data_IF_023686487054
#
_entry.id   IF_023686487054
#
_cell.length_a   1.000
_cell.length_b   1.000
_cell.length_c   1.000
_cell.angle_alpha   90.00
_cell.angle_beta   90.00
_cell.angle_gamma   90.00
#
_symmetry.space_group_name_H-M   'P 1'
#
loop_
_entity.id
_entity.type
_entity.pdbx_description
1 polymer ?
#
# COMPACT_ATOMS: atom_id res chain seq x y z
N UNK A 1 3.67 -22.07 -21.55
CA UNK A 1 4.35 -22.29 -19.92
C UNK A 1 4.20 -20.98 -19.49
N UNK A 2 3.22 -21.20 -18.23
CA UNK A 2 3.30 -20.00 -17.39
C UNK A 2 4.59 -19.72 -16.80
N UNK A 3 5.34 -18.40 -17.24
CA UNK A 3 6.54 -17.60 -16.18
C UNK A 3 6.28 -18.39 -14.85
N UNK A 4 6.88 -18.95 -14.04
CA UNK A 4 6.81 -18.92 -12.52
C UNK A 4 7.45 -17.57 -11.85
N UNK A 5 6.41 -16.77 -11.53
CA UNK A 5 6.19 -16.00 -10.77
C UNK A 5 7.16 -15.89 -9.56
N UNK A 6 8.09 -14.97 -9.46
CA UNK A 6 9.23 -14.69 -8.34
C UNK A 6 8.75 -14.98 -7.11
N UNK A 7 8.94 -15.56 -6.40
CA UNK A 7 8.49 -15.72 -5.05
C UNK A 7 9.43 -14.63 -3.74
N UNK A 8 8.71 -13.17 -3.61
CA UNK A 8 9.37 -12.74 -2.15
C UNK A 8 9.61 -13.49 -0.81
N UNK A 9 8.80 -14.19 -0.35
CA UNK A 9 8.45 -14.96 0.93
C UNK A 9 8.70 -16.57 0.71
N UNK A 10 9.83 -16.62 0.63
CA UNK A 10 9.99 -18.75 -0.06
C UNK A 10 9.88 -19.14 1.58
N UNK A 11 9.15 -20.56 1.33
CA UNK A 11 8.81 -21.14 2.34
C UNK A 11 7.92 -20.81 3.25
N UNK A 12 7.53 -19.65 3.02
CA UNK A 12 5.93 -18.76 3.66
C UNK A 12 4.64 -19.54 3.09
N UNK A 13 4.15 -20.17 3.19
CA UNK A 13 2.58 -20.14 2.69
C UNK A 13 1.79 -19.66 2.88
N UNK A 14 0.11 -19.54 2.33
CA UNK A 14 -0.97 -19.20 2.75
C UNK A 14 -0.99 -19.66 4.72
N UNK A 15 -1.26 -18.00 5.67
CA UNK A 15 -1.74 -18.53 6.66
C UNK A 15 -2.41 -18.95 7.27
N UNK A 16 -2.77 -20.44 8.01
CA UNK A 16 -3.68 -20.88 8.24
C UNK A 16 -3.98 -20.69 9.86
N UNK A 17 -6.17 -20.72 10.06
CA UNK A 17 -6.19 -20.93 11.37
C UNK A 17 -5.76 -22.23 11.86
N UNK A 18 -5.45 -22.45 13.21
CA UNK A 18 -4.98 -23.28 13.58
C UNK A 18 -5.64 -23.58 15.17
N UNK A 19 -5.98 -22.62 15.66
CA UNK A 19 -6.82 -22.60 17.15
C UNK A 19 -5.73 -21.94 18.13
N UNK A 20 -6.70 -21.94 19.06
CA UNK A 20 -5.78 -21.48 20.58
C UNK A 20 -4.71 -21.76 21.31
N UNK A 21 -5.00 -23.58 20.95
CA UNK A 21 -4.20 -24.10 20.92
C UNK A 21 -2.43 -24.31 20.12
N UNK A 22 -2.56 -23.88 19.63
CA UNK A 22 -1.35 -23.98 18.07
C UNK A 22 -0.06 -22.80 18.91
N UNK A 23 0.86 -23.49 18.51
CA UNK A 23 2.19 -23.42 18.80
C UNK A 23 2.93 -22.70 17.99
N UNK A 24 2.62 -23.37 16.54
CA UNK A 24 2.83 -22.57 15.25
C UNK A 24 2.72 -20.88 15.49
N UNK A 25 3.71 -20.10 15.01
CA UNK A 25 4.08 -18.72 15.10
C UNK A 25 3.33 -18.23 13.94
N UNK A 26 3.52 -19.33 12.42
CA UNK A 26 2.71 -18.73 10.93
C UNK A 26 1.53 -19.45 11.01
N UNK A 27 0.71 -19.21 12.19
CA UNK A 27 -1.11 -19.86 12.03
C UNK A 27 -1.79 -18.75 12.97
N UNK A 28 -2.71 -18.61 12.55
CA UNK A 28 -3.85 -17.79 13.30
C UNK A 28 -4.24 -18.57 14.12
N UNK A 29 -4.60 -18.10 15.30
CA UNK A 29 -5.06 -18.43 16.77
C UNK A 29 -6.71 -18.63 17.24
N UNK A 30 -6.73 -17.33 16.49
CA UNK A 30 -8.18 -16.81 16.77
C UNK A 30 -8.62 -16.35 15.65
N UNK A 31 -8.06 -16.08 14.31
CA UNK A 31 -8.95 -15.53 13.21
C UNK A 31 -9.47 -16.44 12.56
N UNK A 32 -9.89 -17.29 12.70
CA UNK A 32 -11.06 -17.74 11.51
C UNK A 32 -11.42 -17.36 10.60
N UNK A 33 -11.42 -16.74 9.34
CA UNK A 33 -12.33 -15.80 8.47
C UNK A 33 -13.35 -16.00 7.94
N UNK A 34 -13.95 -17.62 8.40
CA UNK A 34 -15.11 -18.35 8.03
C UNK A 34 -16.24 -18.32 9.28
N UNK A 35 -15.72 -18.03 10.18
CA UNK A 35 -16.24 -17.94 11.67
C UNK A 35 -17.20 -17.29 11.83
N UNK A 36 -18.45 -17.72 12.03
CA UNK A 36 -19.58 -16.13 12.08
C UNK A 36 -19.68 -16.21 13.27
N UNK A 37 -19.57 -15.04 13.95
CA UNK A 37 -19.92 -14.59 15.12
C UNK A 37 -21.09 -13.45 14.70
N UNK A 38 -22.61 -13.32 15.46
CA UNK A 38 -23.46 -12.38 15.30
C UNK A 38 -23.73 -13.12 14.11
N UNK A 39 -24.05 -13.48 13.58
CA UNK A 39 -24.28 -13.64 12.36
C UNK A 39 -23.71 -13.16 10.67
N UNK A 40 -22.56 -12.39 11.14
CA UNK A 40 -21.88 -12.22 10.09
C UNK A 40 -20.38 -12.65 10.37
N UNK A 41 -19.46 -13.13 9.06
CA UNK A 41 -17.98 -13.86 9.36
C UNK A 41 -17.37 -13.02 9.97
N UNK A 42 -15.84 -13.68 10.74
CA UNK A 42 -15.27 -12.72 10.40
C UNK A 42 -14.32 -11.70 9.93
N UNK A 43 -14.32 -12.38 8.81
CA UNK A 43 -13.47 -10.97 7.18
C UNK A 43 -14.44 -10.21 7.28
N UNK A 44 -15.72 -10.36 7.42
CA UNK A 44 -16.42 -9.37 7.25
C UNK A 44 -16.28 -8.52 8.10
N UNK A 45 -16.49 -8.91 9.20
CA UNK A 45 -16.71 -7.48 10.27
C UNK A 45 -15.15 -6.89 10.29
N UNK A 46 -14.24 -7.85 10.57
CA UNK A 46 -12.64 -7.39 10.65
C UNK A 46 -12.15 -6.27 9.79
N UNK A 47 -12.88 -6.70 8.26
CA UNK A 47 -12.43 -6.16 6.92
C UNK A 47 -10.44 -5.86 7.12
N UNK A 48 -9.93 -6.61 7.34
CA UNK A 48 -8.43 -6.14 7.91
C UNK A 48 -7.47 -5.91 6.17
N UNK A 49 -6.67 -4.90 6.47
CA UNK A 49 -6.07 -4.31 5.25
C UNK A 49 -4.80 -4.00 5.82
N UNK A 50 -3.79 -4.36 4.93
CA UNK A 50 -2.78 -4.20 4.82
C UNK A 50 -2.19 -2.48 4.11
N UNK A 51 -1.21 -1.96 5.10
CA UNK A 51 -0.40 -0.35 5.14
C UNK A 51 0.65 -0.69 4.46
N UNK A 52 0.35 -0.21 2.91
CA UNK A 52 1.31 -0.50 1.73
C UNK A 52 2.42 0.00 2.41
N UNK A 53 2.65 1.47 3.32
CA UNK A 53 3.91 2.42 3.50
C UNK A 53 4.74 1.77 4.40
N UNK A 54 3.98 1.08 5.47
CA UNK A 54 5.33 0.33 6.51
C UNK A 54 5.29 -0.99 5.96
N UNK A 55 4.60 -1.53 5.41
CA UNK A 55 4.63 -2.95 5.01
C UNK A 55 5.94 -3.35 4.11
N UNK A 56 5.58 -2.27 3.12
CA UNK A 56 6.77 -2.25 2.08
C UNK A 56 7.91 -1.33 1.03
N UNK A 57 7.75 -0.17 2.23
CA UNK A 57 8.42 1.24 1.96
C UNK A 57 9.42 1.48 3.36
N UNK A 58 8.90 1.03 4.62
CA UNK A 58 9.62 1.60 5.32
C UNK A 58 10.48 0.86 6.17
N UNK A 59 11.79 1.27 6.08
CA UNK A 59 13.08 0.68 5.72
C UNK A 59 13.63 0.84 7.30
N UNK A 60 13.22 0.82 8.52
CA UNK A 60 13.44 0.81 9.64
C UNK A 60 14.75 2.05 10.02
N UNK A 61 14.88 3.06 9.08
CA UNK A 61 15.06 4.58 9.49
C UNK A 61 14.38 5.18 10.66
N UNK A 62 15.17 5.68 11.23
CA UNK A 62 14.11 6.57 12.35
C UNK A 62 15.56 8.12 12.05
N UNK A 63 15.05 8.46 13.37
CA UNK A 63 15.43 10.47 13.72
C UNK A 63 17.10 10.29 14.11
N UNK A 64 17.61 8.62 14.49
CA UNK A 64 18.67 9.21 14.99
C UNK A 64 19.63 7.54 14.00
N UNK A 65 18.98 6.97 12.87
CA UNK A 65 19.87 5.78 12.72
C UNK A 65 19.20 5.63 10.77
N UNK A 66 20.13 4.76 10.36
CA UNK A 66 20.02 4.34 8.86
C UNK A 66 18.85 3.30 8.70
N UNK A 67 18.43 3.32 8.15
CA UNK A 67 18.06 1.74 7.32
C UNK A 67 18.36 0.56 7.67
N UNK A 68 17.52 -0.53 8.35
CA UNK A 68 17.98 -1.36 8.65
C UNK A 68 17.45 -2.56 7.90
N UNK A 69 15.97 -2.98 7.53
CA UNK A 69 15.30 -3.63 6.26
C UNK A 69 16.37 -3.66 5.08
N UNK A 70 16.86 -4.65 4.69
CA UNK A 70 17.15 -5.29 3.36
C UNK A 70 16.07 -5.59 2.45
N UNK A 71 15.56 -4.67 1.51
CA UNK A 71 15.05 -5.09 0.68
C UNK A 71 15.02 -5.40 -0.74
N UNK A 72 14.98 -6.77 -1.48
CA UNK A 72 15.38 -7.03 -2.65
C UNK A 72 15.35 -6.41 -3.63
N UNK A 73 14.64 -5.16 -3.33
CA UNK A 73 13.77 -4.42 -4.94
C UNK A 73 14.99 -3.05 -4.34
N UNK A 74 15.92 -2.80 -3.10
CA UNK A 74 17.02 -1.61 -3.13
C UNK A 74 17.56 -1.14 -4.25
N UNK A 75 18.64 -2.32 -5.09
CA UNK A 75 19.46 -1.65 -5.79
C UNK A 75 18.54 -2.19 -7.64
N UNK A 76 16.71 -2.28 -7.44
CA UNK A 76 16.67 -2.17 -8.66
C UNK A 76 16.45 -0.73 -9.30
N UNK A 77 16.27 -0.79 -10.61
CA UNK A 77 15.71 0.41 -11.37
C UNK A 77 14.04 1.01 -10.95
N UNK A 78 14.23 2.68 -11.25
CA UNK A 78 12.80 3.01 -10.24
C UNK A 78 11.51 2.20 -10.85
N UNK A 79 11.70 1.99 -12.32
CA UNK A 79 10.14 1.00 -12.78
C UNK A 79 10.46 -0.10 -12.21
N UNK A 80 11.49 -0.86 -12.31
CA UNK A 80 11.67 -2.50 -11.55
C UNK A 80 11.46 -2.64 -9.92
N UNK A 81 11.95 -1.41 -8.92
CA UNK A 81 11.32 -1.29 -7.93
C UNK A 81 9.61 -1.17 -7.71
N UNK A 82 9.81 -0.44 -8.77
CA UNK A 82 7.77 -0.66 -8.28
C UNK A 82 7.22 -1.75 -8.33
N UNK A 83 7.57 -2.69 -9.89
CA UNK A 83 6.96 -3.91 -10.26
C UNK A 83 7.26 -4.95 -8.99
N UNK A 84 8.62 -5.04 -8.42
CA UNK A 84 8.93 -6.13 -7.47
C UNK A 84 7.99 -5.48 -6.23
N UNK A 85 7.92 -4.11 -5.62
CA UNK A 85 7.12 -4.10 -4.59
C UNK A 85 6.48 -4.48 -4.71
N UNK A 86 5.02 -4.23 -6.01
CA UNK A 86 4.04 -4.72 -6.36
C UNK A 86 3.75 -5.96 -6.01
N UNK A 87 4.66 -7.01 -6.59
CA UNK A 87 4.56 -8.09 -6.78
C UNK A 87 4.58 -8.87 -5.47
N UNK A 88 5.85 -8.54 -4.31
CA UNK A 88 5.66 -8.58 -3.33
C UNK A 88 4.31 -8.44 -2.28
N UNK A 89 3.95 -6.92 -2.52
CA UNK A 89 2.96 -6.80 -1.70
C UNK A 89 1.57 -8.19 -2.17
N UNK A 90 1.42 -7.79 -3.17
CA UNK A 90 0.35 -8.82 -3.61
C UNK A 90 0.51 -10.47 -3.43
N UNK A 91 1.97 -10.77 -3.32
CA UNK A 91 2.16 -11.77 -2.56
C UNK A 91 1.77 -11.94 -1.03
N UNK A 92 2.19 -11.41 -0.26
CA UNK A 92 2.17 -11.13 1.08
C UNK A 92 1.19 -11.24 1.59
N UNK A 93 0.16 -10.25 0.88
CA UNK A 93 -1.62 -9.97 1.06
C UNK A 93 -2.40 -11.14 0.76
N UNK A 94 -2.03 -12.16 0.12
CA UNK A 94 -2.62 -12.58 -0.34
C UNK A 94 -2.39 -13.85 0.44
N UNK A 95 -1.05 -14.11 0.91
CA UNK A 95 -0.89 -15.36 2.19
C UNK A 95 -1.20 -15.32 3.41
N UNK A 96 -0.84 -13.39 3.95
CA UNK A 96 -1.50 -14.03 5.45
C UNK A 96 -3.24 -13.35 5.04
N UNK A 97 -3.89 -13.58 3.87
CA UNK A 97 -5.15 -13.55 3.64
C UNK A 97 -5.91 -12.54 3.76
N UNK A 98 -5.31 -11.45 3.54
CA UNK A 98 -6.44 -9.84 3.96
C UNK A 98 -6.63 -9.76 3.21
N UNK A 99 -8.02 -9.21 2.68
CA UNK A 99 -8.61 -9.08 2.13
C UNK A 99 -8.26 -7.42 1.20
N UNK A 100 -8.15 -6.50 2.01
CA UNK A 100 -8.16 -5.16 1.61
C UNK A 100 -6.47 -5.12 1.70
N UNK A 101 -6.23 -3.66 0.98
CA UNK A 101 -4.77 -3.18 0.94
C UNK A 101 -5.02 -1.29 1.40
N UNK A 102 -4.38 -0.65 1.78
CA UNK A 102 -4.06 0.93 1.31
C UNK A 102 -3.00 1.59 0.97
N UNK A 103 -2.91 2.53 0.39
CA UNK A 103 -1.94 3.23 -0.24
C UNK A 103 -1.50 4.78 -0.39
N UNK A 104 -0.37 5.19 -0.03
CA UNK A 104 -0.33 6.66 -0.68
C UNK A 104 0.17 6.48 -2.01
N UNK A 105 -0.68 7.34 -3.11
CA UNK A 105 0.37 7.35 -4.27
C UNK A 105 1.63 7.06 -4.50
N UNK A 106 2.81 8.29 -3.98
CA UNK A 106 4.09 7.90 -3.83
C UNK A 106 4.75 6.39 -3.57
N UNK A 107 3.57 5.31 -2.54
CA UNK A 107 4.26 4.16 -1.85
C UNK A 107 4.15 3.43 -2.92
N UNK A 108 3.03 3.27 -3.91
CA UNK A 108 3.39 2.40 -5.36
C UNK A 108 4.04 2.70 -6.61
N UNK A 109 4.07 4.43 -6.70
CA UNK A 109 4.97 4.98 -7.86
C UNK A 109 6.42 5.64 -7.89
N UNK A 110 6.47 6.13 -6.15
CA UNK A 110 7.84 6.38 -6.23
C UNK A 110 7.05 8.16 -6.08
N UNK A 111 7.78 8.62 -5.28
CA UNK A 111 8.15 10.49 -4.62
C UNK A 111 8.79 10.92 -5.78
N UNK A 112 9.84 10.46 -6.22
CA UNK A 112 10.32 11.16 -7.26
C UNK A 112 10.11 11.95 -8.15
N UNK A 113 10.82 13.34 -8.15
CA UNK A 113 10.46 14.57 -9.47
C UNK A 113 9.26 14.82 -9.00
N UNK A 114 8.39 15.89 -9.73
CA UNK A 114 7.49 16.77 -10.29
C UNK A 114 5.79 16.08 -9.69
N UNK A 115 5.06 16.40 -9.35
CA UNK A 115 3.23 16.35 -9.54
C UNK A 115 3.17 15.63 -11.00
N UNK A 116 3.70 15.61 -11.85
CA UNK A 116 3.21 15.36 -12.71
C UNK A 116 3.66 14.25 -13.52
N UNK A 117 5.22 14.18 -12.68
CA UNK A 117 5.54 12.81 -13.11
C UNK A 117 5.13 11.55 -11.92
N UNK A 118 4.69 12.06 -11.20
CA UNK A 118 3.67 10.80 -10.08
C UNK A 118 2.82 10.35 -10.65
N UNK A 119 2.03 11.58 -11.71
CA UNK A 119 0.60 11.07 -12.01
C UNK A 119 1.13 9.95 -13.29
N UNK A 120 2.12 10.30 -14.18
CA UNK A 120 2.49 9.65 -14.75
C UNK A 120 2.74 8.33 -14.88
N UNK A 121 3.38 7.84 -13.77
CA UNK A 121 3.79 6.62 -12.62
C UNK A 121 2.63 5.79 -12.32
N UNK A 122 1.57 6.62 -11.84
CA UNK A 122 0.11 6.19 -11.78
C UNK A 122 -0.51 5.89 -13.04
N UNK A 123 -0.97 6.70 -13.78
CA UNK A 123 -1.62 6.10 -15.12
C UNK A 123 -0.88 4.74 -15.75
N UNK A 124 0.37 4.45 -15.38
CA UNK A 124 1.29 3.77 -15.63
C UNK A 124 0.67 2.39 -15.44
N UNK A 125 0.91 1.81 -13.40
CA UNK A 125 0.88 1.64 -13.13
C UNK A 125 -0.64 0.69 -12.45
N UNK A 126 -1.34 1.43 -11.99
CA UNK A 126 -2.65 1.63 -11.81
C UNK A 126 -3.60 0.49 -12.39
N UNK A 127 -3.84 0.59 -13.77
CA UNK A 127 -3.66 -0.60 -14.76
C UNK A 127 -3.16 -2.56 -14.46
N UNK A 128 -2.19 -2.19 -13.64
CA UNK A 128 -1.31 -3.16 -13.03
C UNK A 128 -1.79 -4.00 -12.16
N UNK A 129 -2.23 -2.83 -11.04
CA UNK A 129 -2.50 -2.91 -9.59
C UNK A 129 -3.74 -3.48 -9.58
N UNK A 130 -4.86 -2.88 -11.06
CA UNK A 130 -6.01 -3.87 -11.10
C UNK A 130 -6.33 -5.19 -11.89
N UNK A 131 -5.12 -5.32 -13.06
CA UNK A 131 -4.87 -6.86 -12.99
C UNK A 131 -4.63 -7.67 -11.70
N UNK A 132 -3.60 -7.28 -10.75
CA UNK A 132 -3.03 -7.94 -9.64
C UNK A 132 -4.52 -7.76 -8.79
N UNK A 133 -5.64 -7.02 -8.55
CA UNK A 133 -7.06 -7.12 -7.77
C UNK A 133 -8.18 -8.43 -8.31
N UNK A 134 -7.56 -8.45 -10.07
CA UNK A 134 -8.68 -9.42 -10.37
C UNK A 134 -8.29 -10.86 -10.54
N UNK A 135 -6.89 -11.11 -10.60
CA UNK A 135 -6.27 -12.36 -10.03
C UNK A 135 -6.31 -12.86 -8.87
N UNK A 136 -6.13 -11.83 -7.76
CA UNK A 136 -6.26 -12.38 -6.40
C UNK A 136 -7.31 -12.23 -5.89
N UNK A 137 -7.91 -11.13 -6.18
CA UNK A 137 -9.28 -10.78 -5.36
C UNK A 137 -9.39 -10.38 -4.43
N UNK A 138 -8.38 -9.27 -4.34
CA UNK A 138 -8.02 -8.53 -2.84
C UNK A 138 -8.34 -7.00 -3.45
N UNK A 139 -9.04 -6.24 -2.76
CA UNK A 139 -9.53 -5.08 -2.67
C UNK A 139 -8.67 -3.65 -2.37
N UNK A 140 -9.08 -2.65 -2.68
CA UNK A 140 -8.67 -1.20 -2.50
C UNK A 140 -9.76 -0.79 -1.11
N UNK A 141 -9.26 -0.77 0.42
CA UNK A 141 -10.18 -0.23 1.20
C UNK A 141 -10.00 1.01 0.66
N UNK A 142 -9.10 1.95 0.72
CA UNK A 142 -8.48 2.97 0.48
C UNK A 142 -7.54 3.25 -0.50
N UNK A 143 -7.20 4.37 -1.12
CA UNK A 143 -6.26 5.21 -1.77
C UNK A 143 -5.87 6.88 -0.86
N UNK A 144 -4.86 7.86 -0.81
CA UNK A 144 -4.56 9.18 -0.16
C UNK A 144 -3.58 9.61 -0.95
N UNK A 145 -3.69 10.51 -1.01
CA UNK A 145 -2.22 11.31 -1.76
C UNK A 145 -1.01 11.67 -0.21
N UNK A 146 0.44 11.25 -0.53
CA UNK A 146 1.37 11.63 -0.26
C UNK A 146 1.38 13.16 0.19
N UNK A 147 1.23 14.04 0.91
CA UNK A 147 1.54 15.67 0.49
C UNK A 147 1.97 16.45 2.33
N UNK A 148 2.92 15.25 2.61
CA UNK A 148 4.05 15.65 3.69
C UNK A 148 5.58 15.23 3.66
N UNK A 149 5.38 14.48 2.43
CA UNK A 149 7.10 13.86 2.74
C UNK A 149 8.47 14.63 1.54
N UNK A 150 7.50 15.16 0.95
CA UNK A 150 8.09 15.73 -0.09
C UNK A 150 7.93 17.17 0.64
N UNK A 151 9.53 17.75 0.41
CA UNK A 151 10.17 19.30 0.74
C UNK A 151 9.05 20.37 0.54
N UNK A 152 8.69 20.32 -0.63
CA UNK A 152 7.72 21.42 -1.14
C UNK A 152 6.51 21.62 -0.09
N UNK A 153 5.84 20.60 0.61
CA UNK A 153 4.66 20.39 1.64
C UNK A 153 5.46 20.88 2.72
N UNK A 154 6.55 20.94 3.22
CA UNK A 154 6.95 21.60 4.76
C UNK A 154 6.35 22.44 5.17
N UNK A 155 5.83 23.38 4.57
CA UNK A 155 4.69 24.65 5.41
C UNK A 155 3.39 24.09 4.97
N UNK A 156 2.91 22.85 4.60
CA UNK A 156 1.43 22.47 4.84
C UNK A 156 1.26 22.09 3.06
N UNK A 157 0.12 21.15 2.66
CA UNK A 157 -0.22 21.30 1.47
C UNK A 157 -1.36 22.16 0.60
N UNK A 158 -2.69 21.76 1.40
CA UNK A 158 -4.02 22.86 1.37
C UNK A 158 -4.22 23.65 2.17
N UNK A 159 -3.04 23.98 3.48
CA UNK A 159 -3.10 25.50 4.25
C UNK A 159 -1.53 25.79 4.27
N UNK A 160 -0.86 25.23 2.80
CA UNK A 160 0.36 26.15 2.72
C UNK A 160 0.11 27.80 2.18
N UNK A 161 0.78 28.68 2.93
CA UNK A 161 0.90 29.69 2.56
C UNK A 161 1.06 30.48 1.04
N UNK A 162 2.12 29.80 0.51
CA UNK A 162 2.45 29.90 -0.86
C UNK A 162 0.97 28.88 -1.92
N UNK A 163 0.69 29.75 -2.92
CA UNK A 163 -0.43 29.18 -3.75
C UNK A 163 -0.04 28.20 -4.49
N UNK A 164 0.89 28.22 -5.15
CA UNK A 164 1.99 27.18 -5.59
C UNK A 164 2.16 26.01 -5.01
N UNK A 165 2.09 25.83 -3.74
CA UNK A 165 2.57 24.66 -3.25
C UNK A 165 0.70 24.04 -3.01
N UNK A 166 -0.19 24.76 -2.66
CA UNK A 166 -1.46 24.38 -2.68
C UNK A 166 -1.91 23.67 -4.45
N UNK A 167 -1.37 24.72 -5.31
CA UNK A 167 -1.35 23.85 -6.57
C UNK A 167 -0.99 22.46 -7.18
N UNK A 168 -0.10 22.74 -6.55
CA UNK A 168 1.01 21.17 -6.69
C UNK A 168 -0.08 20.03 -5.90
N UNK A 169 -0.12 20.33 -4.70
CA UNK A 169 -1.44 19.47 -4.12
C UNK A 169 -2.23 19.24 -4.32
N UNK A 170 -3.22 19.98 -5.12
CA UNK A 170 -4.40 19.94 -5.91
C UNK A 170 -4.24 19.17 -7.12
N UNK A 171 -3.07 18.89 -7.74
CA UNK A 171 -2.71 17.95 -8.79
C UNK A 171 -2.50 16.51 -8.57
N UNK A 172 -1.46 16.54 -7.22
CA UNK A 172 -1.06 15.35 -6.91
C UNK A 172 -2.46 14.65 -6.31
N UNK A 173 -3.30 15.70 -5.72
CA UNK A 173 -4.67 15.21 -5.01
C UNK A 173 -5.64 14.21 -5.87
N UNK A 174 -5.60 14.94 -7.16
CA UNK A 174 -6.54 14.88 -7.86
C UNK A 174 -6.19 13.09 -8.94
N UNK A 175 -4.74 13.11 -8.95
CA UNK A 175 -4.01 11.59 -9.47
C UNK A 175 -4.38 10.72 -8.52
N UNK A 176 -4.34 11.00 -6.82
CA UNK A 176 -4.61 9.78 -5.88
C UNK A 176 -6.09 9.88 -6.11
N UNK A 177 -6.74 10.67 -6.06
CA UNK A 177 -8.41 10.01 -6.16
C UNK A 177 -8.69 9.69 -7.47
N UNK A 178 -8.00 9.78 -8.23
CA UNK A 178 -8.59 8.64 -9.83
C UNK A 178 -8.20 7.43 -9.82
N UNK A 179 -6.83 7.52 -9.26
CA UNK A 179 -6.24 5.88 -8.76
C UNK A 179 -7.10 5.33 -8.02
N UNK A 180 -7.40 5.73 -6.93
CA UNK A 180 -8.63 5.44 -5.77
C UNK A 180 -9.81 4.92 -6.68
N UNK A 181 -10.70 5.44 -7.14
CA UNK A 181 -11.16 5.20 -7.86
C UNK A 181 -11.29 4.03 -9.52
N UNK A 182 -9.70 4.27 -10.14
CA UNK A 182 -10.01 3.26 -11.14
C UNK A 182 -9.45 1.78 -10.31
N UNK A 183 -9.24 1.99 -9.21
CA UNK A 183 -8.52 0.45 -8.48
C UNK A 183 -10.00 0.10 -7.41
N UNK A 184 -11.36 0.96 -7.92
CA UNK A 184 -12.69 0.37 -6.56
C UNK A 184 -12.28 0.87 -5.12
N UNK A 185 -11.39 1.34 -5.06
CA UNK A 185 -11.51 2.03 -3.77
C UNK A 185 -12.71 2.28 -2.75
N UNK A 186 -13.16 1.72 -1.88
CA UNK A 186 -14.15 1.74 -0.93
C UNK A 186 -14.34 3.12 -0.14
N UNK A 187 -13.36 3.83 0.13
CA UNK A 187 -13.01 5.29 0.59
C UNK A 187 -11.69 6.06 0.11
N UNK A 188 -11.62 6.95 0.34
CA UNK A 188 -10.38 7.71 -0.03
C UNK A 188 -10.66 8.59 1.50
N UNK A 189 -8.86 8.71 1.65
CA UNK A 189 -8.52 9.46 3.72
C UNK A 189 -7.81 10.51 3.13
N UNK A 190 -7.93 11.69 3.93
CA UNK A 190 -7.44 12.89 4.39
C UNK A 190 -6.48 12.57 5.47
N UNK A 191 -5.46 12.76 5.37
CA UNK A 191 -4.33 12.70 6.43
C UNK A 191 -3.28 14.27 6.62
N UNK A 192 -3.73 15.28 6.87
CA UNK A 192 -3.06 16.08 7.07
C UNK A 192 -1.52 16.60 7.66
N UNK A 193 -0.74 15.32 7.42
CA UNK A 193 0.62 15.23 7.99
C UNK A 193 1.10 16.98 8.70
N UNK A 194 0.86 18.11 7.45
CA UNK A 194 1.70 19.42 7.15
C UNK A 194 0.39 20.27 7.40
N UNK A 195 -1.09 19.41 8.05
CA UNK A 195 -1.87 20.91 7.67
C UNK A 195 -2.59 21.40 9.44
N UNK A 196 -1.22 22.08 9.90
CA UNK A 196 -1.41 22.78 11.05
C UNK A 196 -0.11 23.70 10.84
N UNK A 197 0.11 24.23 12.39
CA UNK A 197 0.94 25.22 12.40
C UNK A 197 2.03 24.30 14.20
#
# INVERSE_FOLDING_TARGET
>A
MAKVKKEYYPGIGKIKFEGKKSKNPLAFRWYDPEQVVSGKKMKDHLRFAIAYWHSFCGDGTDQFGNATHQYPWNDASPEDRIKMRLDAAFEFITKIGAPYYCFHDVDVVGGEGTVLDIEKRLEKFVPVMKDMQEQTGVKLLWGTANLFSNPRYMNGAGTNPDFEVVANAGAQLKSAIQATIDLGGENYVFWGGREGY
#
